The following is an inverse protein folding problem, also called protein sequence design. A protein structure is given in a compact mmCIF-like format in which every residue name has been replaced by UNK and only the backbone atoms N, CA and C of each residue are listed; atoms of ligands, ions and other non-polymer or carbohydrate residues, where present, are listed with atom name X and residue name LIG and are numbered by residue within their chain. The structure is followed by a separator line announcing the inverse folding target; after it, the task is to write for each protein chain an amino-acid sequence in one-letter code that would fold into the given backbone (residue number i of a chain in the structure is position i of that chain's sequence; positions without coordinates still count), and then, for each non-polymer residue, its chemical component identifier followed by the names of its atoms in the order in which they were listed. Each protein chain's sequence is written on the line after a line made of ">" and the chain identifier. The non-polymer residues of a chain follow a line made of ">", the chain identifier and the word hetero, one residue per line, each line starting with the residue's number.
data_IF_378156891295
#
_entry.id   IF_378156891295
#
_cell.length_a   1.000
_cell.length_b   1.000
_cell.length_c   1.000
_cell.angle_alpha   90.00
_cell.angle_beta   90.00
_cell.angle_gamma   90.00
#
_symmetry.space_group_name_H-M   'P 1'
#
loop_
_entity.id
_entity.type
_entity.pdbx_description
1 polymer ?
#
# COMPACT_ATOMS: atom_id res chain seq x y z
N UNK A 1 12.20 0.04 -27.46
CA UNK A 1 11.73 -0.31 -26.64
C UNK A 1 12.07 -2.12 -25.94
N UNK A 2 12.91 -2.15 -25.26
CA UNK A 2 13.54 -3.10 -25.14
C UNK A 2 12.90 -4.11 -23.83
N UNK A 3 12.16 -5.22 -24.87
CA UNK A 3 12.46 -6.71 -23.60
C UNK A 3 12.23 -6.82 -22.68
N UNK A 4 10.85 -6.81 -22.13
CA UNK A 4 9.85 -6.54 -20.77
C UNK A 4 10.41 -8.14 -20.64
N UNK A 5 11.56 -8.48 -19.66
CA UNK A 5 11.22 -10.20 -19.05
C UNK A 5 10.52 -10.34 -18.70
N UNK A 6 9.42 -11.42 -19.56
CA UNK A 6 8.05 -11.44 -19.13
C UNK A 6 8.20 -12.50 -18.11
N UNK A 7 9.43 -13.44 -17.53
CA UNK A 7 9.25 -14.08 -16.92
C UNK A 7 9.50 -14.26 -15.47
N UNK A 8 9.53 -12.93 -15.16
CA UNK A 8 9.68 -12.35 -13.40
C UNK A 8 8.35 -11.44 -13.79
N UNK A 9 7.88 -11.24 -11.94
CA UNK A 9 6.63 -10.37 -11.61
C UNK A 9 8.18 -10.07 -10.68
N UNK A 10 7.95 -8.55 -10.83
CA UNK A 10 8.70 -7.53 -10.16
C UNK A 10 8.05 -7.06 -9.04
N UNK A 11 8.87 -6.32 -8.00
CA UNK A 11 7.73 -5.68 -6.55
C UNK A 11 8.76 -4.71 -6.48
N UNK A 12 8.41 -3.58 -6.13
CA UNK A 12 8.99 -1.91 -6.47
C UNK A 12 8.51 -1.68 -4.90
N UNK A 13 9.25 -1.37 -3.98
CA UNK A 13 9.06 -0.80 -2.47
C UNK A 13 9.59 0.62 -3.08
N UNK A 14 8.79 1.49 -2.57
CA UNK A 14 9.27 3.17 -2.22
C UNK A 14 9.26 3.41 -0.67
N UNK A 15 10.35 3.15 -0.40
CA UNK A 15 10.17 3.56 1.42
C UNK A 15 10.12 5.09 1.82
N UNK A 16 9.87 5.45 2.67
CA UNK A 16 9.73 6.91 3.24
C UNK A 16 9.96 8.06 2.03
N UNK A 17 9.51 7.95 0.76
CA UNK A 17 9.44 8.84 -0.03
C UNK A 17 8.75 10.16 -0.20
N UNK A 18 8.24 10.11 0.99
CA UNK A 18 7.03 11.30 0.95
C UNK A 18 7.59 12.61 0.91
N UNK A 19 8.14 13.07 1.04
CA UNK A 19 9.27 14.25 1.12
C UNK A 19 10.05 14.72 -0.41
N UNK A 20 9.98 13.67 -1.40
CA UNK A 20 10.41 14.05 -2.36
C UNK A 20 9.57 15.11 -3.33
N UNK A 21 10.10 15.69 -4.06
CA UNK A 21 9.75 16.35 -5.11
C UNK A 21 8.66 15.95 -5.90
N UNK A 22 7.79 16.82 -6.11
CA UNK A 22 6.40 17.01 -6.68
C UNK A 22 6.51 16.16 -8.37
N UNK A 23 7.96 16.41 -9.04
CA UNK A 23 8.36 15.56 -9.86
C UNK A 23 8.42 14.06 -10.14
N UNK A 24 9.07 13.49 -8.85
CA UNK A 24 9.63 12.51 -8.41
C UNK A 24 8.30 11.65 -7.88
N UNK A 25 7.22 12.14 -7.39
CA UNK A 25 5.81 11.55 -6.33
C UNK A 25 5.18 10.94 -7.80
N UNK A 26 5.09 12.16 -8.86
CA UNK A 26 4.27 12.08 -10.13
C UNK A 26 5.04 10.73 -11.37
N UNK A 27 6.31 10.45 -10.82
CA UNK A 27 6.49 9.01 -11.62
C UNK A 27 6.02 8.13 -10.54
N UNK A 28 6.45 8.05 -9.63
CA UNK A 28 5.79 6.76 -8.53
C UNK A 28 4.47 6.45 -8.57
N UNK A 29 3.45 8.00 -9.06
CA UNK A 29 2.04 7.52 -9.40
C UNK A 29 1.91 6.80 -10.61
N UNK A 30 3.05 6.79 -11.49
CA UNK A 30 2.89 6.10 -13.05
C UNK A 30 2.98 4.65 -12.89
N UNK A 31 3.73 4.53 -11.77
CA UNK A 31 4.12 3.41 -11.37
C UNK A 31 3.13 2.48 -10.76
N UNK A 32 1.79 3.19 -9.91
CA UNK A 32 0.67 2.83 -9.58
C UNK A 32 -0.33 2.89 -10.88
N UNK A 33 -0.70 3.36 -11.36
CA UNK A 33 -1.26 3.60 -12.63
C UNK A 33 -1.29 2.50 -13.50
N UNK A 34 0.23 2.45 -13.80
CA UNK A 34 0.75 1.06 -15.16
C UNK A 34 1.13 0.33 -14.85
N UNK A 35 1.97 -0.11 -13.72
CA UNK A 35 2.59 -0.57 -13.24
C UNK A 35 2.42 -2.41 -13.72
N UNK A 36 0.84 -2.40 -12.95
CA UNK A 36 -0.07 -3.91 -13.11
C UNK A 36 -0.03 -4.33 -14.64
N UNK A 37 0.12 -3.69 -15.35
CA UNK A 37 0.08 -4.10 -16.49
C UNK A 37 1.10 -4.52 -17.26
N UNK A 38 2.16 -4.65 -16.62
CA UNK A 38 3.41 -4.85 -16.90
C UNK A 38 4.09 -5.92 -15.84
N UNK A 39 3.56 -6.36 -15.69
CA UNK A 39 4.03 -7.54 -14.31
C UNK A 39 4.21 -6.41 -13.07
N UNK A 40 4.56 -5.74 -12.54
CA UNK A 40 4.60 -5.27 -11.47
C UNK A 40 4.05 -5.02 -10.54
N UNK A 41 4.40 -5.62 -9.04
CA UNK A 41 3.66 -4.96 -7.75
C UNK A 41 4.33 -3.95 -7.03
N UNK A 42 3.41 -2.84 -6.49
CA UNK A 42 4.06 -1.35 -5.75
C UNK A 42 3.59 -1.61 -4.45
N UNK A 43 4.79 -1.17 -3.94
CA UNK A 43 4.29 -0.90 -2.54
C UNK A 43 4.75 0.45 -1.78
N UNK A 44 3.89 1.31 -1.14
CA UNK A 44 4.63 2.28 -1.01
C UNK A 44 4.51 2.91 0.50
N UNK A 45 5.71 2.86 1.47
CA UNK A 45 5.86 3.49 3.00
C UNK A 45 5.92 4.51 2.73
N UNK A 46 4.97 4.80 4.17
CA UNK A 46 4.95 6.06 4.81
C UNK A 46 4.61 6.41 6.03
N UNK A 47 5.25 7.02 6.68
CA UNK A 47 4.71 7.36 8.21
C UNK A 47 3.25 8.41 8.38
N UNK A 48 3.18 8.72 7.18
CA UNK A 48 1.45 9.24 7.19
C UNK A 48 0.86 9.41 5.90
N UNK A 49 -0.45 8.60 5.78
CA UNK A 49 -0.85 8.63 4.92
C UNK A 49 -1.57 9.82 4.30
N UNK A 50 -1.37 10.64 5.11
CA UNK A 50 -2.20 12.31 4.34
C UNK A 50 -0.95 12.22 3.38
N UNK A 51 -0.01 12.09 4.05
CA UNK A 51 1.52 13.01 2.88
C UNK A 51 1.33 12.04 1.69
N UNK A 52 0.81 10.83 1.49
CA UNK A 52 1.23 10.19 0.57
C UNK A 52 -0.15 10.79 -0.80
N UNK A 53 0.35 10.72 -2.05
CA UNK A 53 -0.18 11.61 -3.36
C UNK A 53 -1.54 10.59 -3.26
N UNK A 54 -2.40 11.39 -3.18
CA UNK A 54 -3.95 10.58 -3.39
C UNK A 54 -3.86 9.60 -4.79
N UNK A 55 -3.30 10.05 -5.66
CA UNK A 55 -3.09 9.19 -7.21
C UNK A 55 -1.97 7.97 -6.50
N UNK A 56 -1.48 7.75 -5.58
CA UNK A 56 -0.95 6.22 -5.13
C UNK A 56 -2.09 5.81 -4.30
N UNK A 57 -3.03 6.78 -3.38
CA UNK A 57 -3.88 5.96 -2.38
C UNK A 57 -5.06 5.47 -3.18
N UNK A 58 -5.89 6.23 -4.03
CA UNK A 58 -6.58 5.59 -5.08
C UNK A 58 -6.42 4.48 -6.20
N UNK A 59 -4.93 4.41 -6.39
CA UNK A 59 -4.56 2.97 -7.18
C UNK A 59 -4.05 2.31 -6.39
N UNK A 60 -3.96 1.84 -5.10
CA UNK A 60 -4.15 0.81 -3.88
C UNK A 60 -4.53 0.44 -3.92
N UNK A 61 -4.73 -1.39 -4.18
CA UNK A 61 -5.88 -2.22 -4.11
C UNK A 61 -5.87 -2.63 -2.50
N UNK A 62 -4.57 -2.65 -1.69
CA UNK A 62 -4.50 -3.13 -0.15
C UNK A 62 -3.92 -1.76 0.97
N UNK A 63 -4.34 -1.18 1.61
CA UNK A 63 -3.76 -0.41 2.49
C UNK A 63 -3.69 -1.15 4.04
N UNK A 64 -2.29 -0.93 4.40
CA UNK A 64 -2.35 -1.47 5.51
C UNK A 64 -1.87 0.04 6.47
N UNK A 65 -2.65 -0.11 7.85
CA UNK A 65 -2.69 0.89 8.82
C UNK A 65 -1.63 0.59 9.81
N UNK A 66 -1.15 1.16 10.22
CA UNK A 66 -0.60 1.27 11.80
C UNK A 66 -1.19 2.04 13.15
N UNK A 67 -1.17 1.78 13.88
CA UNK A 67 -1.36 2.13 15.15
C UNK A 67 -1.52 3.31 15.08
N UNK A 68 -2.15 4.10 16.02
CA UNK A 68 -2.54 5.59 15.84
C UNK A 68 -3.24 6.24 15.78
N UNK A 69 -4.61 5.74 14.45
CA UNK A 69 -4.83 6.65 13.89
C UNK A 69 -6.30 6.81 14.68
N UNK A 70 -7.00 8.14 14.12
CA UNK A 70 -8.30 8.27 14.93
C UNK A 70 -9.06 7.90 14.09
N UNK A 71 -10.58 7.49 15.63
CA UNK A 71 -11.73 7.80 14.24
C UNK A 71 -12.14 8.95 12.78
N UNK A 72 -11.53 9.88 12.88
CA UNK A 72 -11.59 11.05 11.81
C UNK A 72 -10.54 10.24 10.93
N UNK A 73 -9.27 10.01 11.17
CA UNK A 73 -8.43 9.32 10.36
C UNK A 73 -8.74 8.49 9.41
N UNK A 74 -9.53 7.25 9.95
CA UNK A 74 -9.81 5.98 9.42
C UNK A 74 -11.27 6.70 8.84
N UNK A 75 -12.13 7.37 9.27
CA UNK A 75 -13.04 7.50 8.48
C UNK A 75 -13.25 8.70 7.51
N UNK A 76 -11.69 9.15 6.88
CA UNK A 76 -11.38 9.71 5.62
C UNK A 76 -10.86 9.25 5.18
N UNK A 77 -9.60 8.07 5.78
CA UNK A 77 -9.16 7.73 4.59
C UNK A 77 -10.44 6.13 4.23
N UNK A 78 -11.46 5.84 4.98
CA UNK A 78 -12.62 5.24 4.65
C UNK A 78 -13.14 5.56 3.05
N UNK A 79 -12.93 7.03 3.25
CA UNK A 79 -13.38 7.47 1.50
C UNK A 79 -12.80 7.43 0.27
N UNK A 80 -11.72 6.92 0.28
CA UNK A 80 -11.20 6.70 -0.76
C UNK A 80 -10.94 5.10 -1.08
N UNK A 81 -11.69 4.58 -0.08
CA UNK A 81 -12.27 3.29 -0.93
C UNK A 81 -13.34 3.33 -1.51
N UNK A 82 -14.11 2.64 -2.44
CA UNK A 82 -15.36 2.37 -2.71
C UNK A 82 -15.67 0.78 -1.93
N UNK A 83 -15.78 0.45 -0.68
CA UNK A 83 -15.91 0.08 0.37
C UNK A 83 -16.97 0.61 0.95
N UNK A 84 -18.14 -0.55 1.62
CA UNK A 84 -19.03 0.07 2.33
C UNK A 84 -18.43 -0.43 3.42
N UNK A 85 -18.97 0.73 4.88
CA UNK A 85 -18.53 0.71 6.49
C UNK A 85 -17.96 -0.88 6.32
N UNK A 86 -19.20 -1.48 6.23
CA UNK A 86 -19.40 -3.38 6.65
C UNK A 86 -18.42 -3.62 6.08
N UNK A 87 -18.09 -3.66 5.15
CA UNK A 87 -16.77 -4.37 4.35
C UNK A 87 -15.14 -4.07 5.13
N UNK A 88 -14.99 -2.59 5.07
CA UNK A 88 -13.77 -2.09 5.96
C UNK A 88 -13.66 -2.59 7.07
N UNK A 89 -14.51 -2.46 8.04
CA UNK A 89 -14.15 -3.13 9.54
C UNK A 89 -14.33 -4.75 9.46
N UNK A 90 -14.89 -5.65 8.16
CA UNK A 90 -14.48 -6.47 7.73
C UNK A 90 -12.54 -6.88 7.55
N UNK A 91 -12.61 -6.04 6.13
CA UNK A 91 -11.04 -5.98 6.30
C UNK A 91 -9.93 -5.57 7.35
N UNK A 92 -10.48 -4.40 7.91
CA UNK A 92 -9.22 -4.37 9.25
C UNK A 92 -9.48 -5.38 9.98
N UNK A 93 -10.72 -6.19 11.00
CA UNK A 93 -10.45 -6.83 11.74
C UNK A 93 -9.87 -8.54 11.53
N UNK A 94 -9.78 -8.68 10.14
CA UNK A 94 -8.98 -9.91 9.14
C UNK A 94 -7.62 -9.14 9.23
N UNK A 95 -7.40 -8.21 9.02
CA UNK A 95 -6.00 -7.60 9.25
C UNK A 95 -5.21 -7.48 10.10
N UNK A 96 -6.12 -7.51 11.56
CA UNK A 96 -5.45 -7.50 12.84
C UNK A 96 -5.65 -9.16 13.15
N UNK A 97 -6.83 -10.33 13.20
CA UNK A 97 -6.76 -10.90 13.60
C UNK A 97 -6.19 -12.11 12.91
N UNK A 98 -5.66 -11.70 11.53
CA UNK A 98 -5.44 -12.82 10.65
C UNK A 98 -4.26 -12.60 10.60
N UNK A 99 -3.09 -11.46 10.18
CA UNK A 99 -2.02 -10.77 9.23
C UNK A 99 -0.77 -10.38 10.87
N UNK A 100 -1.50 -10.27 12.14
CA UNK A 100 -0.12 -9.61 12.90
C UNK A 100 0.50 -11.13 13.49
N UNK A 101 -0.85 -11.96 13.79
CA UNK A 101 -0.53 -13.13 14.52
C UNK A 101 0.58 -14.00 13.61
N UNK A 102 0.41 -14.20 12.52
CA UNK A 102 1.38 -15.15 11.56
C UNK A 102 2.33 -14.38 10.93
N UNK A 103 2.27 -13.23 11.30
CA UNK A 103 4.02 -12.54 10.11
C UNK A 103 4.86 -12.50 11.38
N UNK A 104 4.87 -12.32 12.98
CA UNK A 104 5.42 -11.92 14.01
C UNK A 104 6.22 -13.24 14.10
N UNK A 105 5.70 -14.45 14.35
CA UNK A 105 5.96 -15.53 14.85
C UNK A 105 6.92 -16.92 14.11
N UNK A 106 6.21 -16.84 12.48
CA UNK A 106 6.79 -17.48 11.88
C UNK A 106 8.32 -17.40 11.20
N UNK A 107 8.97 -16.10 11.62
CA UNK A 107 10.52 -16.20 10.97
C UNK A 107 11.06 -15.63 12.36
N UNK A 108 11.62 -15.88 13.52
CA UNK A 108 12.28 -15.56 14.32
C UNK A 108 13.49 -17.26 14.32
N UNK A 109 14.17 -17.44 13.22
CA UNK A 109 15.12 -18.75 12.97
C UNK A 109 15.10 -19.57 14.28
N UNK A 110 14.66 -20.67 14.16
CA UNK A 110 14.68 -21.95 14.89
C UNK A 110 15.87 -22.84 13.96
N UNK A 111 17.05 -23.00 14.48
CA UNK A 111 18.61 -23.17 14.36
C UNK A 111 18.88 -24.82 13.66
#
# INVERSE_FOLDING_TARGET
>A
MSDYDIETSKLVIFDNLVLEPKKTQAQIGQYFIRGQKQGWSMIYISQSYFGIPQTIRINSQYVVLSRNLTQRDLAIICRDFPITSEKMSTMLMDIIESKIYRNVIEYICER
#
